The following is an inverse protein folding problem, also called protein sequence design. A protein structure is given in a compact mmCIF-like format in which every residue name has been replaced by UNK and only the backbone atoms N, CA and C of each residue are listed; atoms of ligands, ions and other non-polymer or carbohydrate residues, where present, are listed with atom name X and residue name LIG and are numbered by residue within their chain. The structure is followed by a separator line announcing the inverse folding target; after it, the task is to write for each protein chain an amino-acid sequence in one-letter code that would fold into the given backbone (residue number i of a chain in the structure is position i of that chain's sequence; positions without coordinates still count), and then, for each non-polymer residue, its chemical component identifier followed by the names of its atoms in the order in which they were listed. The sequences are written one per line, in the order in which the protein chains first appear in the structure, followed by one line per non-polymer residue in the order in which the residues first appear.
data_IF_061881445587
#
_entry.id   IF_061881445587
#
_cell.length_a   1.000
_cell.length_b   1.000
_cell.length_c   1.000
_cell.angle_alpha   90.00
_cell.angle_beta   90.00
_cell.angle_gamma   90.00
#
_symmetry.space_group_name_H-M   'P 1'
#
loop_
_entity.id
_entity.type
_entity.pdbx_description
1 polymer ?
#
# COMPACT_ATOMS: atom_id res chain seq x y z
N UNK A 1 42.96 -41.33 -28.48
CA UNK A 1 43.08 -42.07 -27.23
C UNK A 1 41.94 -41.64 -26.23
N UNK A 2 40.84 -42.42 -26.23
CA UNK A 2 40.47 -42.86 -24.93
C UNK A 2 40.60 -42.57 -24.29
N UNK A 3 39.42 -41.93 -22.96
CA UNK A 3 38.87 -43.13 -21.93
C UNK A 3 37.37 -42.67 -21.73
N UNK A 4 36.49 -43.52 -22.18
CA UNK A 4 34.90 -43.44 -21.31
C UNK A 4 34.76 -43.80 -19.93
N UNK A 5 34.09 -42.73 -19.36
CA UNK A 5 33.62 -43.33 -18.22
C UNK A 5 32.06 -43.16 -18.04
N UNK A 6 31.61 -44.76 -17.82
CA UNK A 6 29.79 -44.99 -17.84
C UNK A 6 29.59 -44.64 -15.97
N UNK A 7 28.74 -44.78 -16.23
CA UNK A 7 27.85 -45.10 -14.82
C UNK A 7 27.60 -44.68 -14.07
N UNK A 8 26.46 -44.26 -13.32
CA UNK A 8 25.24 -45.49 -12.76
C UNK A 8 24.21 -44.82 -12.57
N UNK A 9 22.94 -45.43 -13.38
CA UNK A 9 21.49 -45.04 -13.18
C UNK A 9 21.35 -45.94 -11.21
N UNK A 10 20.48 -45.05 -10.77
CA UNK A 10 19.94 -45.28 -9.31
C UNK A 10 18.98 -45.11 -9.36
N UNK A 11 18.25 -46.59 -9.54
CA UNK A 11 16.61 -46.96 -9.42
C UNK A 11 16.30 -46.58 -8.09
N UNK A 12 15.50 -46.50 -7.23
CA UNK A 12 14.93 -46.79 -6.18
C UNK A 12 13.33 -46.47 -5.64
N UNK A 13 12.73 -47.79 -6.11
CA UNK A 13 12.12 -48.26 -5.02
C UNK A 13 10.65 -47.66 -4.63
N UNK A 14 9.46 -47.95 -5.63
CA UNK A 14 8.24 -47.52 -4.98
C UNK A 14 8.44 -48.41 -3.52
N UNK A 15 7.77 -46.96 -2.72
CA UNK A 15 7.06 -47.99 -1.61
C UNK A 15 5.70 -48.25 -1.84
N UNK A 16 5.34 -49.32 -0.71
CA UNK A 16 3.79 -50.34 -1.52
C UNK A 16 2.99 -49.33 -0.60
N UNK A 17 1.57 -48.97 -1.15
CA UNK A 17 0.59 -48.64 -0.79
C UNK A 17 0.31 -49.22 0.85
N UNK A 18 -0.22 -48.44 1.93
CA UNK A 18 -0.99 -49.45 2.60
C UNK A 18 -2.71 -49.57 2.34
N UNK A 19 -2.63 -51.11 2.74
CA UNK A 19 -3.99 -51.12 2.34
C UNK A 19 -4.91 -50.30 3.53
N UNK A 20 -6.14 -49.76 2.64
CA UNK A 20 -7.07 -49.27 2.73
C UNK A 20 -8.26 -50.06 3.68
N UNK A 21 -8.22 -50.85 4.79
CA UNK A 21 -9.35 -51.27 5.53
C UNK A 21 -10.76 -50.32 5.59
N UNK A 22 -11.35 -51.28 5.02
CA UNK A 22 -12.91 -50.35 5.44
C UNK A 22 -13.55 -50.47 6.59
N UNK A 23 -13.81 -49.76 7.39
CA UNK A 23 -14.66 -49.71 8.30
C UNK A 23 -16.31 -50.23 8.18
N UNK A 24 -16.09 -51.36 8.78
CA UNK A 24 -17.73 -51.88 8.97
C UNK A 24 -18.10 -50.94 10.29
N UNK A 25 -19.68 -50.98 9.91
CA UNK A 25 -20.40 -49.79 11.05
C UNK A 25 -20.57 -50.46 12.76
N UNK A 26 -19.88 -49.02 12.99
CA UNK A 26 -20.80 -49.04 14.38
C UNK A 26 -21.73 -47.97 14.65
N UNK A 27 -22.80 -48.20 14.76
CA UNK A 27 -23.64 -47.00 15.50
C UNK A 27 -23.22 -46.87 16.69
N UNK A 28 -22.73 -46.13 16.95
CA UNK A 28 -22.49 -44.98 18.10
C UNK A 28 -23.98 -44.51 18.21
N UNK A 29 -24.66 -44.16 18.55
CA UNK A 29 -25.34 -42.75 19.38
C UNK A 29 -24.31 -41.68 19.56
N UNK A 30 -24.53 -40.73 18.87
CA UNK A 30 -23.60 -39.32 19.11
C UNK A 30 -24.82 -38.84 20.38
N UNK A 31 -24.53 -39.16 21.28
CA UNK A 31 -25.28 -38.08 22.43
C UNK A 31 -25.00 -36.30 22.12
N UNK A 32 -25.78 -36.11 21.84
CA UNK A 32 -26.26 -34.54 21.33
C UNK A 32 -26.29 -34.29 22.65
N UNK A 33 -25.65 -33.07 22.95
CA UNK A 33 -25.56 -32.21 24.16
C UNK A 33 -27.07 -31.58 23.99
N UNK A 34 -27.98 -32.05 25.31
CA UNK A 34 -29.41 -31.03 25.25
C UNK A 34 -29.09 -29.54 24.96
N UNK A 35 -29.58 -28.94 23.98
CA UNK A 35 -29.84 -27.78 23.55
C UNK A 35 -30.18 -27.27 25.36
N UNK A 36 -29.05 -26.50 25.52
CA UNK A 36 -29.44 -25.13 26.41
C UNK A 36 -30.29 -24.64 26.36
N UNK A 37 -31.53 -24.45 26.89
CA UNK A 37 -33.20 -23.37 27.04
C UNK A 37 -32.42 -22.15 26.36
N UNK A 38 -33.18 -21.44 25.38
CA UNK A 38 -33.19 -20.18 25.09
C UNK A 38 -32.92 -19.45 26.28
N UNK A 39 -31.77 -18.48 26.33
CA UNK A 39 -31.29 -17.42 27.47
C UNK A 39 -32.33 -16.47 26.80
N UNK A 40 -33.26 -16.43 27.13
CA UNK A 40 -34.04 -14.85 27.25
C UNK A 40 -33.44 -13.84 27.81
N UNK A 41 -32.52 -12.86 26.74
CA UNK A 41 -31.47 -11.87 26.78
C UNK A 41 -32.73 -10.89 26.83
N UNK A 42 -32.02 -10.23 28.25
CA UNK A 42 -33.43 -9.00 28.70
C UNK A 42 -32.92 -7.92 28.09
N UNK A 43 -33.80 -7.07 27.44
CA UNK A 43 -33.84 -6.14 26.52
C UNK A 43 -32.44 -4.69 27.48
N UNK A 44 -31.41 -4.72 27.21
CA UNK A 44 -30.42 -4.20 27.58
C UNK A 44 -30.34 -2.74 27.95
N UNK A 45 -30.70 -2.33 28.69
CA UNK A 45 -30.76 -0.45 29.39
C UNK A 45 -29.57 0.14 28.69
N UNK A 46 -28.98 0.30 27.62
CA UNK A 46 -27.84 1.50 27.04
C UNK A 46 -28.60 2.80 27.49
N UNK A 47 -27.59 3.16 28.67
CA UNK A 47 -27.00 4.09 28.87
C UNK A 47 -26.16 5.10 28.22
N UNK A 48 -26.56 5.56 27.46
CA UNK A 48 -26.61 6.81 26.70
C UNK A 48 -25.74 7.57 27.38
N UNK A 49 -24.30 7.30 27.45
CA UNK A 49 -23.73 8.69 27.80
C UNK A 49 -22.97 9.40 26.61
N UNK A 50 -23.69 10.71 26.28
CA UNK A 50 -22.35 11.83 25.86
C UNK A 50 -22.00 12.07 24.73
N UNK A 51 -23.18 12.77 23.67
CA UNK A 51 -22.04 13.56 22.77
C UNK A 51 -21.19 12.76 21.49
N UNK A 52 -21.49 11.73 20.86
CA UNK A 52 -20.42 11.84 19.69
C UNK A 52 -21.15 11.95 18.66
N UNK A 53 -21.92 12.29 18.16
CA UNK A 53 -22.70 12.91 17.35
C UNK A 53 -22.60 14.46 16.32
N UNK A 54 -21.36 15.06 16.26
CA UNK A 54 -21.09 16.08 15.37
C UNK A 54 -20.89 15.78 14.01
N UNK A 55 -22.09 15.79 12.53
CA UNK A 55 -21.65 15.71 11.47
C UNK A 55 -22.39 14.54 10.77
N UNK A 56 -23.23 14.67 10.05
CA UNK A 56 -24.57 13.63 9.36
C UNK A 56 -23.41 12.95 8.67
N UNK A 57 -22.97 11.58 8.55
CA UNK A 57 -22.21 10.42 7.94
C UNK A 57 -22.59 10.30 6.80
N UNK A 58 -21.89 11.31 5.45
CA UNK A 58 -22.35 11.41 4.42
C UNK A 58 -21.16 10.20 3.62
N UNK A 59 -20.58 9.37 4.21
CA UNK A 59 -20.17 8.36 3.90
C UNK A 59 -20.27 7.05 3.48
N UNK A 60 -20.73 6.58 2.76
CA UNK A 60 -21.06 4.98 2.08
C UNK A 60 -21.17 4.52 0.51
N UNK A 61 -20.73 3.99 0.13
CA UNK A 61 -21.18 3.19 -1.27
C UNK A 61 -22.25 2.22 -1.12
N UNK A 62 -23.35 2.56 -1.92
CA UNK A 62 -24.53 0.96 -2.52
C UNK A 62 -24.23 0.32 -2.95
N UNK A 63 -24.15 -1.22 -2.88
CA UNK A 63 -23.80 -2.13 -3.22
C UNK A 63 -24.71 -3.11 -3.18
N UNK A 64 -25.43 -3.87 -4.43
CA UNK A 64 -26.57 -4.93 -4.41
C UNK A 64 -25.49 -6.42 -4.21
N UNK A 65 -26.61 -6.79 -3.01
CA UNK A 65 -26.11 -8.00 -2.53
C UNK A 65 -27.04 -9.43 -3.37
N UNK A 66 -26.58 -10.28 -4.20
CA UNK A 66 -27.19 -11.16 -4.74
C UNK A 66 -26.87 -12.32 -4.60
N UNK A 67 -28.04 -12.87 -4.16
CA UNK A 67 -27.60 -14.12 -3.94
C UNK A 67 -29.20 -15.51 -5.09
N UNK A 68 -28.93 -16.86 -4.66
CA UNK A 68 -29.68 -17.62 -5.45
C UNK A 68 -31.12 -17.77 -5.31
N UNK A 69 -31.78 -16.71 -5.88
CA UNK A 69 -33.35 -16.46 -6.14
C UNK A 69 -33.76 -15.32 -5.33
N UNK A 70 -32.87 -14.41 -5.43
CA UNK A 70 -32.63 -12.77 -4.67
C UNK A 70 -31.82 -11.84 -5.07
N UNK A 71 -32.30 -10.53 -4.78
CA UNK A 71 -31.27 -9.47 -4.97
C UNK A 71 -31.65 -8.42 -3.70
N UNK A 72 -30.89 -7.86 -2.69
CA UNK A 72 -30.88 -6.91 -1.74
C UNK A 72 -30.81 -5.77 -2.30
N UNK A 73 -30.78 -4.78 -3.30
CA UNK A 73 -30.67 -3.58 -4.07
C UNK A 73 -30.20 -2.19 -3.19
N UNK A 74 -28.83 -1.63 -3.42
CA UNK A 74 -28.76 -0.43 -2.56
C UNK A 74 -28.09 -0.56 -1.40
N UNK A 75 -27.53 -1.91 -0.75
CA UNK A 75 -26.92 -1.63 0.30
C UNK A 75 -25.80 -0.78 0.71
N UNK A 76 -25.93 -0.08 1.63
CA UNK A 76 -25.13 1.27 2.09
C UNK A 76 -24.13 0.46 3.14
N UNK A 77 -23.03 0.68 2.43
CA UNK A 77 -21.55 0.36 3.18
C UNK A 77 -20.56 1.61 3.27
N UNK A 78 -20.02 1.23 4.64
CA UNK A 78 -18.84 2.78 4.99
C UNK A 78 -17.72 2.06 5.42
N UNK A 79 -16.45 2.59 5.15
CA UNK A 79 -15.56 2.52 6.49
C UNK A 79 -14.94 3.36 7.36
N UNK A 80 -14.60 3.34 8.01
CA UNK A 80 -13.56 4.09 8.99
C UNK A 80 -13.16 3.95 10.49
N UNK A 81 -12.54 4.66 11.24
CA UNK A 81 -11.86 4.72 12.54
C UNK A 81 -12.96 4.66 13.36
N UNK A 82 -14.25 3.78 13.76
CA UNK A 82 -15.28 4.18 14.64
C UNK A 82 -15.36 2.88 15.30
N UNK A 83 -14.35 1.98 15.08
CA UNK A 83 -14.27 0.63 15.31
C UNK A 83 -13.39 -0.02 16.46
N UNK A 84 -14.15 -0.87 17.53
CA UNK A 84 -13.12 -1.04 18.90
C UNK A 84 -11.86 -1.87 18.29
N UNK A 85 -10.88 -1.56 18.85
CA UNK A 85 -9.66 -1.95 18.29
C UNK A 85 -9.26 -3.59 19.61
N UNK A 86 -10.37 -3.58 20.14
CA UNK A 86 -10.28 -5.11 20.92
C UNK A 86 -10.04 -6.41 20.15
N UNK A 87 -11.49 -5.90 18.99
CA UNK A 87 -11.70 -7.08 18.17
C UNK A 87 -10.98 -7.07 16.71
N UNK A 88 -9.89 -5.81 16.71
CA UNK A 88 -9.37 -6.10 15.02
C UNK A 88 -9.20 -7.17 14.80
N UNK A 89 -9.19 -7.06 13.35
CA UNK A 89 -9.06 -8.24 12.37
C UNK A 89 -8.54 -7.51 11.09
N UNK A 90 -8.01 -8.48 10.21
CA UNK A 90 -7.48 -8.25 9.08
C UNK A 90 -8.49 -7.77 8.29
N UNK A 91 -8.34 -6.21 7.09
CA UNK A 91 -9.51 -5.73 6.49
C UNK A 91 -10.54 -6.92 5.72
N UNK A 92 -9.55 -7.56 5.22
CA UNK A 92 -9.93 -8.51 4.11
C UNK A 92 -11.06 -9.63 5.14
N UNK A 93 -11.01 -9.14 6.11
CA UNK A 93 -12.35 -10.42 7.11
C UNK A 93 -13.27 -9.35 7.96
N UNK A 94 -13.10 -8.26 7.44
CA UNK A 94 -14.53 -7.26 7.36
C UNK A 94 -14.04 -6.36 8.44
N UNK A 95 -13.01 -6.24 9.20
CA UNK A 95 -12.67 -5.06 9.88
C UNK A 95 -12.92 -3.91 9.55
N UNK A 96 -13.45 -2.73 10.08
CA UNK A 96 -13.35 -1.56 9.32
C UNK A 96 -14.65 -1.13 8.50
N UNK A 97 -15.91 -2.55 8.22
CA UNK A 97 -16.27 -2.45 7.37
C UNK A 97 -17.96 -1.67 8.53
N UNK A 98 -19.12 -0.97 8.13
CA UNK A 98 -20.20 -0.19 8.59
C UNK A 98 -21.15 -1.40 7.39
N UNK A 99 -22.31 -2.01 7.55
CA UNK A 99 -23.57 -2.20 6.77
C UNK A 99 -24.60 -1.69 7.68
N UNK A 100 -25.64 -1.29 6.76
CA UNK A 100 -26.80 -0.54 7.30
C UNK A 100 -27.47 -1.91 7.61
N UNK A 101 -28.02 -1.40 9.04
CA UNK A 101 -28.92 -2.24 9.67
C UNK A 101 -30.20 -3.22 8.93
N UNK A 102 -30.78 -2.37 8.10
CA UNK A 102 -31.85 -2.87 7.31
C UNK A 102 -31.51 -4.04 6.71
N UNK A 103 -30.19 -4.16 5.96
CA UNK A 103 -29.74 -5.22 4.83
C UNK A 103 -29.26 -6.09 5.64
N UNK A 104 -28.74 -6.14 6.94
CA UNK A 104 -28.15 -7.42 7.77
C UNK A 104 -29.49 -7.82 7.77
N UNK A 105 -29.99 -7.75 8.85
CA UNK A 105 -32.01 -8.03 9.18
C UNK A 105 -32.67 -8.74 8.26
N UNK A 106 -32.55 -8.12 6.45
CA UNK A 106 -33.37 -8.70 5.86
C UNK A 106 -32.36 -10.11 5.27
N UNK A 107 -30.62 -9.98 5.23
CA UNK A 107 -30.19 -11.00 5.10
C UNK A 107 -29.91 -12.26 6.08
N UNK A 108 -30.14 -11.92 7.09
CA UNK A 108 -30.56 -12.81 8.37
C UNK A 108 -32.14 -13.76 8.02
N UNK A 109 -33.22 -12.90 7.85
CA UNK A 109 -34.66 -13.11 7.10
C UNK A 109 -34.21 -14.15 6.18
N UNK A 110 -33.45 -14.17 5.15
CA UNK A 110 -33.59 -14.81 4.39
C UNK A 110 -32.76 -15.80 4.44
N UNK A 111 -32.00 -15.79 5.35
CA UNK A 111 -31.04 -17.25 5.71
C UNK A 111 -32.25 -18.07 6.85
N UNK A 112 -32.91 -17.74 7.82
CA UNK A 112 -33.55 -17.83 8.51
C UNK A 112 -34.94 -18.99 7.38
N UNK A 113 -35.13 -18.12 6.31
CA UNK A 113 -36.29 -19.17 4.90
C UNK A 113 -35.55 -20.19 4.64
N UNK A 114 -34.50 -20.29 4.49
CA UNK A 114 -33.51 -21.56 3.58
C UNK A 114 -33.08 -20.57 2.34
N UNK A 115 -33.38 -19.31 1.91
CA UNK A 115 -33.37 -19.22 0.84
C UNK A 115 -31.74 -18.86 0.82
N UNK A 116 -30.76 -18.61 1.81
CA UNK A 116 -29.41 -18.24 1.87
C UNK A 116 -29.14 -19.00 2.97
N UNK A 117 -27.87 -20.17 1.97
CA UNK A 117 -27.12 -20.23 3.69
C UNK A 117 -26.57 -19.63 4.47
N UNK A 118 -26.07 -19.79 5.36
CA UNK A 118 -25.38 -18.75 6.71
C UNK A 118 -24.07 -19.08 6.10
N UNK A 119 -23.43 -19.54 5.68
CA UNK A 119 -22.02 -19.68 4.93
C UNK A 119 -22.03 -18.93 3.82
N UNK A 120 -22.98 -18.96 2.62
CA UNK A 120 -22.86 -18.24 1.33
C UNK A 120 -23.43 -16.86 2.14
N UNK A 121 -24.19 -15.98 3.25
CA UNK A 121 -24.13 -14.43 3.48
C UNK A 121 -23.00 -14.27 3.82
N UNK A 122 -22.38 -14.96 4.32
CA UNK A 122 -20.66 -14.42 4.91
C UNK A 122 -19.66 -14.30 3.79
N UNK A 123 -19.70 -15.27 2.68
CA UNK A 123 -19.38 -15.46 1.67
C UNK A 123 -19.55 -14.01 1.29
N UNK A 124 -20.86 -13.67 0.89
CA UNK A 124 -21.27 -12.42 0.39
C UNK A 124 -20.72 -11.07 0.48
N UNK A 125 -20.92 -11.13 2.15
CA UNK A 125 -20.09 -10.25 2.90
C UNK A 125 -18.81 -9.84 2.83
N UNK A 126 -17.90 -10.77 2.68
CA UNK A 126 -16.51 -11.09 2.91
C UNK A 126 -16.04 -10.64 1.02
N UNK A 127 -17.25 -10.50 0.13
CA UNK A 127 -16.82 -10.45 -1.52
C UNK A 127 -17.23 -8.72 -1.04
N UNK A 128 -18.53 -8.11 -0.82
CA UNK A 128 -18.24 -7.14 -0.94
C UNK A 128 -17.72 -6.00 -0.23
N UNK A 129 -16.95 -6.59 0.83
CA UNK A 129 -15.99 -5.88 1.66
C UNK A 129 -14.47 -6.20 0.47
N UNK A 130 -14.06 -6.56 -0.45
CA UNK A 130 -13.47 -7.21 -1.18
C UNK A 130 -13.48 -5.95 -2.02
N UNK A 131 -14.69 -6.21 -2.95
CA UNK A 131 -14.92 -5.37 -3.61
C UNK A 131 -14.89 -3.89 -3.32
N UNK A 132 -15.19 -3.49 -2.07
CA UNK A 132 -14.60 -2.41 -1.59
C UNK A 132 -13.57 -1.70 -1.20
N UNK A 133 -12.82 -2.19 -0.87
CA UNK A 133 -11.55 -2.38 -0.30
C UNK A 133 -10.80 -1.06 -0.95
N UNK A 134 -10.50 -1.33 -2.92
CA UNK A 134 -10.30 -0.11 -3.40
C UNK A 134 -10.83 1.37 -3.41
N UNK A 135 -12.03 1.20 -3.58
CA UNK A 135 -12.71 2.24 -3.59
C UNK A 135 -12.76 3.14 -2.58
N UNK A 136 -12.33 2.62 -0.97
CA UNK A 136 -12.56 3.04 0.41
C UNK A 136 -10.85 3.42 0.46
N UNK A 137 -10.12 2.88 -0.19
CA UNK A 137 -8.73 3.46 0.25
C UNK A 137 -8.25 2.51 1.57
N UNK A 138 -8.82 1.42 1.78
CA UNK A 138 -8.66 0.69 2.64
C UNK A 138 -7.14 0.41 2.79
N UNK A 139 -6.27 0.10 1.82
CA UNK A 139 -4.76 0.12 1.98
C UNK A 139 -4.21 1.08 2.43
N UNK A 140 -4.40 2.42 2.77
CA UNK A 140 -3.85 3.36 3.53
C UNK A 140 -4.29 3.01 5.34
N UNK A 141 -5.13 1.87 5.53
CA UNK A 141 -5.16 1.47 6.98
C UNK A 141 -4.87 0.30 7.11
N UNK A 142 -4.07 -0.25 6.63
CA UNK A 142 -2.93 -1.66 6.56
C UNK A 142 -1.74 -1.18 7.13
N UNK A 143 -1.17 -2.18 7.65
CA UNK A 143 0.44 -2.13 7.92
C UNK A 143 0.97 -2.02 6.78
N UNK A 144 1.60 -0.69 6.59
CA UNK A 144 2.67 -0.62 5.27
C UNK A 144 3.62 -1.97 5.12
N UNK A 145 4.36 -2.45 5.84
CA UNK A 145 5.32 -3.34 6.10
C UNK A 145 4.80 -4.56 4.89
N UNK A 146 3.13 -5.14 5.92
CA UNK A 146 2.21 -6.26 4.97
C UNK A 146 2.39 -5.92 3.65
N UNK A 147 1.64 -4.56 3.39
CA UNK A 147 1.35 -4.07 1.82
C UNK A 147 2.43 -3.93 1.24
N UNK A 148 3.42 -3.54 1.72
CA UNK A 148 4.89 -3.78 0.95
C UNK A 148 5.16 -4.99 0.75
N UNK A 149 5.54 -5.88 1.47
CA UNK A 149 5.69 -7.18 1.43
C UNK A 149 4.77 -7.90 0.55
N UNK A 150 3.21 -8.06 0.30
CA UNK A 150 2.15 -8.38 -0.98
C UNK A 150 2.48 -8.14 -1.54
N UNK A 151 2.79 -6.96 -2.49
CA UNK A 151 3.32 -5.96 -3.31
C UNK A 151 4.29 -6.77 -4.16
N UNK A 152 5.67 -6.50 -2.92
CA UNK A 152 7.04 -7.07 -4.00
C UNK A 152 6.75 -8.59 -4.20
N UNK A 153 5.97 -9.44 -3.24
CA UNK A 153 5.46 -11.01 -3.95
C UNK A 153 4.83 -11.10 -4.80
N UNK A 154 4.04 -10.01 -5.42
CA UNK A 154 2.97 -10.07 -6.58
C UNK A 154 3.42 -9.53 -8.02
N UNK A 155 5.08 -8.83 -7.74
CA UNK A 155 5.81 -8.32 -8.43
C UNK A 155 5.17 -6.85 -8.93
N UNK A 156 3.89 -6.41 -7.97
CA UNK A 156 3.72 -4.90 -8.28
C UNK A 156 2.25 -4.95 -8.31
N UNK A 157 1.79 -3.83 -7.63
CA UNK A 157 0.12 -3.41 -7.52
C UNK A 157 -0.54 -2.52 -8.34
N UNK A 158 -2.03 -2.00 -8.16
CA UNK A 158 -2.38 -1.28 -9.14
C UNK A 158 -1.39 0.37 -8.56
N UNK A 159 -1.12 0.76 -7.36
CA UNK A 159 -0.74 1.47 -7.01
C UNK A 159 0.66 2.18 -7.61
N UNK A 160 1.44 0.66 -7.66
CA UNK A 160 2.61 1.08 -8.38
C UNK A 160 2.49 1.01 -10.18
N UNK A 161 1.78 0.56 -10.79
CA UNK A 161 1.17 0.59 -11.80
C UNK A 161 0.66 2.52 -12.51
N UNK A 162 0.08 2.76 -11.53
CA UNK A 162 -0.55 4.09 -11.25
C UNK A 162 0.44 5.23 -10.82
N UNK A 163 1.51 5.21 -10.49
CA UNK A 163 2.64 5.51 -9.99
C UNK A 163 4.24 5.66 -10.90
N UNK A 164 4.01 4.48 -11.74
CA UNK A 164 5.09 4.30 -13.08
C UNK A 164 5.20 5.09 -13.53
N UNK A 165 4.78 6.06 -13.97
CA UNK A 165 5.14 7.57 -14.98
C UNK A 165 5.20 8.11 -14.10
N UNK A 166 5.38 8.78 -13.06
CA UNK A 166 5.89 9.33 -12.28
C UNK A 166 6.84 9.38 -12.15
N UNK A 167 7.37 7.71 -11.41
CA UNK A 167 8.57 7.65 -10.77
C UNK A 167 9.48 7.33 -12.52
N UNK A 168 9.13 7.15 -13.63
CA UNK A 168 10.15 7.55 -14.53
C UNK A 168 10.68 8.68 -14.83
N UNK A 169 9.64 9.53 -14.54
CA UNK A 169 9.48 11.21 -15.10
C UNK A 169 10.84 11.95 -13.90
N UNK A 170 10.57 11.13 -12.18
CA UNK A 170 11.67 11.40 -11.46
C UNK A 170 12.96 10.72 -11.81
N UNK A 171 13.37 9.54 -12.70
CA UNK A 171 14.23 8.75 -13.02
C UNK A 171 15.32 9.81 -14.38
N UNK A 172 14.25 10.33 -15.38
CA UNK A 172 14.88 10.71 -16.24
C UNK A 172 15.45 12.39 -15.67
N UNK A 173 14.36 12.85 -14.76
CA UNK A 173 15.22 14.03 -13.74
C UNK A 173 16.69 13.70 -13.16
N UNK A 174 17.04 12.56 -12.71
CA UNK A 174 18.11 12.43 -12.05
C UNK A 174 19.46 11.72 -12.58
N UNK A 175 18.58 11.34 -13.74
CA UNK A 175 19.87 11.38 -14.96
C UNK A 175 20.59 12.22 -15.44
N UNK A 176 19.85 13.49 -15.64
CA UNK A 176 20.23 14.76 -15.87
C UNK A 176 20.57 15.24 -15.07
N UNK A 177 20.34 15.23 -13.30
CA UNK A 177 20.71 15.97 -12.30
C UNK A 177 22.22 15.49 -12.68
N UNK A 178 22.03 14.25 -12.45
CA UNK A 178 23.58 13.35 -11.80
C UNK A 178 24.47 13.82 -13.31
N UNK A 179 24.28 13.77 -14.73
CA UNK A 179 24.95 13.64 -15.52
C UNK A 179 25.74 15.14 -15.70
N UNK A 180 24.99 16.53 -15.20
CA UNK A 180 25.21 17.94 -14.92
C UNK A 180 25.85 17.91 -13.77
N UNK A 181 25.81 17.35 -12.32
CA UNK A 181 26.68 17.24 -11.44
C UNK A 181 28.15 16.56 -11.52
N UNK A 182 28.16 15.48 -12.53
CA UNK A 182 29.72 15.16 -13.25
C UNK A 182 30.26 16.68 -14.01
N UNK A 183 29.94 17.38 -14.24
CA UNK A 183 30.44 18.74 -15.13
C UNK A 183 30.51 19.88 -14.42
N UNK A 184 31.49 20.26 -13.27
CA UNK A 184 31.45 21.26 -12.87
C UNK A 184 32.11 22.87 -13.43
N UNK A 185 33.17 21.93 -14.36
CA UNK A 185 33.40 23.23 -15.38
C UNK A 185 32.01 24.04 -16.36
N UNK A 186 31.34 23.41 -16.62
CA UNK A 186 30.02 23.51 -17.28
C UNK A 186 29.25 24.49 -16.49
N UNK A 187 28.75 23.66 -15.09
CA UNK A 187 27.71 23.58 -14.63
C UNK A 187 28.43 24.35 -13.07
N UNK A 188 28.66 25.07 -12.61
CA UNK A 188 30.05 25.66 -12.03
C UNK A 188 28.90 25.81 -10.86
N UNK A 189 27.65 26.09 -10.64
CA UNK A 189 26.83 26.53 -9.56
C UNK A 189 25.37 25.01 -9.56
N UNK A 190 25.12 24.44 -8.15
CA UNK A 190 24.38 23.80 -7.53
C UNK A 190 23.15 24.51 -6.34
N UNK A 191 22.06 24.33 -6.72
CA UNK A 191 21.26 24.54 -5.78
C UNK A 191 20.47 23.06 -5.32
N UNK A 192 20.25 23.42 -4.34
CA UNK A 192 19.14 22.69 -3.20
C UNK A 192 18.47 23.06 -2.67
N UNK A 193 17.72 22.80 -1.75
CA UNK A 193 16.29 23.07 -1.32
C UNK A 193 17.01 24.12 -0.23
N UNK A 194 17.71 24.44 0.42
CA UNK A 194 17.98 25.65 1.59
C UNK A 194 18.78 26.57 0.67
N UNK A 195 19.15 26.28 -0.36
CA UNK A 195 20.15 27.37 -1.01
C UNK A 195 20.83 26.97 -2.64
N UNK A 196 21.86 28.01 -3.13
CA UNK A 196 22.88 28.29 -3.95
C UNK A 196 24.37 27.35 -3.12
N UNK A 197 24.77 27.11 -4.17
CA UNK A 197 26.40 26.46 -4.10
C UNK A 197 27.44 25.94 -5.10
N UNK A 198 28.72 26.31 -4.97
CA UNK A 198 29.74 26.16 -6.14
C UNK A 198 29.49 24.26 -6.08
N UNK A 199 29.27 23.85 -7.57
CA UNK A 199 28.77 21.96 -7.74
C UNK A 199 30.40 21.88 -6.82
N UNK A 200 31.53 22.22 -6.43
CA UNK A 200 32.40 21.24 -6.28
C UNK A 200 32.34 21.29 -4.43
N UNK A 201 31.21 22.07 -3.83
CA UNK A 201 31.05 22.50 -2.28
C UNK A 201 31.37 20.91 -1.63
N UNK A 202 31.84 21.39 -0.53
CA UNK A 202 31.71 20.11 0.59
C UNK A 202 30.51 19.92 0.65
N UNK A 203 29.01 20.38 0.85
CA UNK A 203 27.65 20.26 1.01
C UNK A 203 27.20 19.28 0.14
N UNK A 204 27.35 19.89 -1.08
CA UNK A 204 27.11 19.19 -2.73
C UNK A 204 27.42 17.91 -2.73
N UNK A 205 28.53 17.77 -2.69
CA UNK A 205 29.78 16.30 -2.47
C UNK A 205 28.60 15.58 -1.34
N UNK A 206 28.47 16.09 -0.18
CA UNK A 206 27.99 14.71 0.67
C UNK A 206 26.41 14.51 0.70
N UNK A 207 25.91 15.54 -0.03
CA UNK A 207 24.51 14.96 -0.03
C UNK A 207 24.01 14.53 -1.39
N UNK A 208 25.16 14.24 -2.64
CA UNK A 208 25.29 13.56 -3.42
C UNK A 208 25.35 12.39 -3.44
N UNK A 209 24.91 11.93 -4.06
CA UNK A 209 25.32 9.65 -3.95
C UNK A 209 26.45 9.95 -4.44
N UNK A 210 27.65 9.10 -3.86
CA UNK A 210 28.62 8.78 -4.72
C UNK A 210 28.67 7.81 -5.83
N UNK A 211 27.73 7.30 -5.64
CA UNK A 211 27.36 6.80 -7.26
C UNK A 211 25.71 6.94 -7.73
N UNK A 212 25.30 7.31 -8.85
CA UNK A 212 24.29 7.27 -9.10
C UNK A 212 24.27 6.02 -10.69
N UNK A 213 23.05 5.52 -10.73
CA UNK A 213 23.08 4.79 -11.99
C UNK A 213 21.33 4.45 -11.87
N UNK A 214 21.06 4.30 -13.02
CA UNK A 214 19.48 4.47 -13.04
C UNK A 214 19.21 2.85 -12.71
N UNK A 215 18.10 2.60 -12.09
CA UNK A 215 17.48 0.74 -11.54
C UNK A 215 17.28 0.51 -13.50
N UNK A 216 17.79 -0.82 -12.95
CA UNK A 216 17.19 -1.96 -14.15
C UNK A 216 16.75 -3.23 -14.07
N UNK A 217 16.30 -3.84 -14.07
CA UNK A 217 15.49 -5.33 -13.79
C UNK A 217 14.91 -4.95 -12.43
N UNK A 218 15.54 -5.94 -12.29
CA UNK A 218 14.86 -6.47 -10.42
C UNK A 218 15.11 -5.21 -9.81
N UNK A 219 16.28 -4.22 -9.69
CA UNK A 219 16.69 -3.35 -9.14
C UNK A 219 15.21 -2.25 -9.48
N UNK A 220 15.14 -1.97 -10.85
CA UNK A 220 14.24 -1.07 -10.86
C UNK A 220 12.30 -1.70 -10.34
N UNK A 221 12.31 -2.89 -10.31
CA UNK A 221 11.41 -3.20 -9.53
C UNK A 221 10.81 -2.68 -8.19
N UNK A 222 12.31 -2.91 -7.24
CA UNK A 222 12.38 -2.82 -5.51
C UNK A 222 12.08 -1.17 -5.75
N UNK A 223 12.97 -0.49 -6.65
CA UNK A 223 12.84 1.28 -6.26
C UNK A 223 11.36 1.72 -6.70
N UNK A 224 10.33 1.14 -7.82
CA UNK A 224 9.46 1.31 -7.68
C UNK A 224 8.73 1.05 -6.69
N UNK A 225 8.35 -0.16 -6.27
CA UNK A 225 7.98 -0.64 -5.04
C UNK A 225 7.78 0.24 -3.95
N UNK A 226 9.38 0.91 -3.26
CA UNK A 226 9.67 1.70 -2.83
C UNK A 226 9.16 2.82 -2.81
N UNK A 227 8.96 3.50 -4.16
CA UNK A 227 8.60 4.80 -4.44
C UNK A 227 7.33 4.98 -4.32
N UNK A 228 6.29 3.56 -4.76
CA UNK A 228 4.77 4.22 -4.72
C UNK A 228 4.41 3.55 -3.04
N UNK A 229 4.98 2.91 -2.37
CA UNK A 229 5.12 2.86 -1.04
C UNK A 229 5.36 3.40 0.13
N UNK A 230 6.69 4.24 -0.08
CA UNK A 230 7.02 5.22 1.14
C UNK A 230 6.49 6.89 0.85
N UNK A 231 5.98 6.93 -0.13
CA UNK A 231 5.79 8.36 -0.73
C UNK A 231 4.21 8.59 -0.62
N UNK A 232 4.19 9.30 0.74
CA UNK A 232 2.63 9.56 1.11
C UNK A 232 2.28 10.22 0.12
N UNK A 233 0.71 10.46 -0.77
CA UNK A 233 0.60 11.21 -1.62
C UNK A 233 1.16 12.89 -1.62
N UNK A 234 1.38 13.53 0.17
CA UNK A 234 1.08 14.91 -0.25
C UNK A 234 2.61 14.83 0.50
N UNK A 235 3.61 13.97 0.68
CA UNK A 235 4.93 14.17 1.46
C UNK A 235 5.87 13.95 0.40
N UNK A 236 5.75 14.64 -0.64
CA UNK A 236 7.12 14.17 -1.79
C UNK A 236 8.71 14.52 -0.88
N UNK A 237 9.15 14.83 -0.18
CA UNK A 237 10.25 15.15 0.73
C UNK A 237 10.99 13.84 0.81
N UNK A 238 10.47 12.75 1.66
CA UNK A 238 11.04 11.72 1.81
C UNK A 238 11.74 11.01 0.39
N UNK A 239 11.38 10.72 -0.47
CA UNK A 239 12.00 10.35 -1.73
C UNK A 239 12.88 11.14 -2.07
N UNK A 240 12.50 12.48 -2.15
CA UNK A 240 13.82 13.65 -2.52
C UNK A 240 15.09 13.63 -1.43
N UNK A 241 14.59 13.33 -0.80
CA UNK A 241 16.02 13.43 0.70
C UNK A 241 16.47 11.92 0.59
N UNK A 242 16.16 11.01 0.17
CA UNK A 242 16.76 9.46 0.07
C UNK A 242 18.26 9.67 -1.02
N UNK A 243 19.03 9.18 -0.06
CA UNK A 243 20.50 9.56 -0.56
C UNK A 243 20.76 8.45 -2.04
N UNK A 244 19.87 8.16 -2.53
CA UNK A 244 19.86 7.21 -4.04
C UNK A 244 20.01 7.77 -4.85
N UNK A 245 19.25 9.24 -4.83
CA UNK A 245 19.09 10.19 -5.83
C UNK A 245 19.99 11.18 -5.63
N UNK A 246 20.29 11.74 -7.24
CA UNK A 246 21.02 13.00 -7.11
C UNK A 246 19.72 14.60 -6.66
N UNK A 247 19.55 15.28 -5.41
CA UNK A 247 18.79 16.42 -4.99
C UNK A 247 19.31 17.44 -5.53
N UNK A 248 20.65 17.79 -6.41
CA UNK A 248 21.11 19.14 -6.52
C UNK A 248 21.18 19.15 -7.89
N UNK A 249 20.46 20.66 -8.30
CA UNK A 249 20.33 21.35 -9.62
C UNK A 249 21.44 21.89 -9.52
N UNK A 250 22.39 21.51 -10.68
CA UNK A 250 23.58 22.25 -11.16
C UNK A 250 23.14 23.06 -12.87
N UNK A 251 23.44 23.85 -12.56
CA UNK A 251 23.45 25.26 -13.41
C UNK A 251 24.29 25.67 -14.23
N UNK A 252 23.89 26.40 -15.28
CA UNK A 252 25.33 26.98 -16.08
C UNK A 252 25.06 28.35 -15.21
N UNK A 253 25.65 29.52 -15.67
CA UNK A 253 26.07 30.71 -14.56
C UNK A 253 24.50 31.52 -15.56
N UNK A 254 23.99 31.51 -16.56
CA UNK A 254 22.89 31.98 -17.01
C UNK A 254 21.41 31.53 -16.49
N UNK A 255 21.76 30.04 -16.53
CA UNK A 255 20.70 29.26 -15.54
C UNK A 255 20.57 30.06 -14.01
N UNK A 256 21.46 29.58 -13.52
CA UNK A 256 21.72 30.29 -11.86
C UNK A 256 21.45 31.85 -11.73
N UNK A 257 21.73 32.73 -12.80
CA UNK A 257 21.20 33.78 -12.98
C UNK A 257 19.38 34.26 -12.75
N UNK A 258 18.99 33.54 -14.07
CA UNK A 258 17.71 33.16 -13.78
C UNK A 258 16.79 32.77 -13.05
N UNK A 259 17.73 31.89 -12.29
CA UNK A 259 17.18 30.91 -10.66
C UNK A 259 17.17 31.89 -9.88
N UNK A 260 17.77 32.62 -9.59
CA UNK A 260 18.46 33.92 -8.49
C UNK A 260 17.31 35.19 -8.67
N UNK A 261 17.23 35.22 -9.91
CA UNK A 261 15.79 36.77 -10.27
C UNK A 261 14.44 35.74 -9.65
N UNK A 262 14.16 35.15 -10.19
CA UNK A 262 13.06 33.94 -9.89
C UNK A 262 12.30 33.88 -8.40
N UNK A 263 13.96 33.66 -7.51
CA UNK A 263 13.81 33.74 -5.83
C UNK A 263 14.03 35.25 -5.37
N UNK A 264 14.52 36.39 -6.02
CA UNK A 264 14.15 37.71 -5.42
C UNK A 264 13.29 38.26 -5.79
N UNK A 265 12.33 38.58 -4.38
CA UNK A 265 11.41 39.22 -4.16
C UNK A 265 11.09 40.53 -4.90
N UNK A 266 10.05 41.43 -4.99
CA UNK A 266 9.91 42.29 -5.85
C UNK A 266 10.76 43.80 -5.00
N UNK A 267 11.09 43.75 -3.95
CA UNK A 267 11.86 44.87 -2.88
C UNK A 267 13.20 44.21 -3.23
N UNK A 268 14.00 43.60 -3.94
CA UNK A 268 15.30 42.97 -3.83
C UNK A 268 15.77 42.34 -2.48
N UNK A 269 14.50 41.25 -1.98
CA UNK A 269 14.39 40.55 -0.52
C UNK A 269 14.70 39.03 -1.31
N UNK A 270 15.96 38.35 -0.98
CA UNK A 270 16.60 36.79 -1.34
C UNK A 270 15.52 36.03 -0.42
N UNK A 271 14.73 34.99 -1.24
CA UNK A 271 14.63 33.91 -0.73
C UNK A 271 15.09 32.71 -0.57
N UNK A 272 16.24 32.91 -0.96
CA UNK A 272 17.06 31.88 -0.66
C UNK A 272 18.59 32.00 -0.46
N UNK A 273 18.92 31.06 0.69
CA UNK A 273 20.34 31.47 1.14
C UNK A 273 21.72 31.02 -0.28
N UNK A 274 22.75 31.55 0.22
CA UNK A 274 24.30 31.34 -0.42
C UNK A 274 24.70 30.71 0.45
N UNK A 275 25.31 29.40 0.05
CA UNK A 275 26.32 28.87 1.02
C UNK A 275 27.51 29.58 1.91
N UNK A 276 27.26 29.32 2.75
CA UNK A 276 28.31 30.19 3.56
C UNK A 276 30.08 29.56 3.40
N UNK A 277 30.26 28.78 2.86
CA UNK A 277 31.18 27.63 2.96
C UNK A 277 31.93 28.29 1.66
N UNK A 278 31.20 28.23 0.07
CA UNK A 278 31.91 28.18 -0.82
C UNK A 278 31.42 29.76 -1.07
N UNK A 279 30.86 30.27 -1.20
CA UNK A 279 30.15 31.81 -1.06
C UNK A 279 29.98 31.71 -2.73
N UNK A 280 29.04 31.14 -3.29
CA UNK A 280 29.42 30.57 -5.05
C UNK A 280 29.69 32.32 -5.65
N UNK A 281 30.59 32.35 -6.28
CA UNK A 281 30.63 34.01 -7.32
C UNK A 281 29.36 34.65 -8.36
N UNK A 282 28.33 34.48 -8.07
CA UNK A 282 27.38 35.10 -8.80
C UNK A 282 27.43 36.27 -9.38
#
# INVERSE_FOLDING_TARGET
MSKKRRTKQGSSAKKPRPDVKTPTGSTAAVHIPEQSTPVTVEPWDVEGDGDLYGGESTGGVAVDFTFRGAVLPGVLMSFGDLFAKERRREISAGWGYAVELPAVLDLLEHVEQGIVEASAARALLLEAAEKLYGPFGCRAFEDPAKVRASCQAAGGCALCEEQRSWFEKLLDQSDVLWHRLQQPEVYPFAAGRRGIHDTTCSVVKRETPDNYARPVGEAYTQALHLYSHTVVPYDRDIFEGARSYPSFTAMTPEEARAWIAERTGPKGGRNYARCQRCAPAL
#
